data_IF_096375804541
#
_entry.id   IF_096375804541
#
_cell.length_a   1.000
_cell.length_b   1.000
_cell.length_c   1.000
_cell.angle_alpha   90.00
_cell.angle_beta   90.00
_cell.angle_gamma   90.00
#
_symmetry.space_group_name_H-M   'P 1'
#
loop_
_entity.id
_entity.type
_entity.pdbx_description
1 polymer ?
#
# COMPACT_ATOMS: atom_id res chain seq x y z
N UNK A 1 -1.46 10.53 4.12
CA UNK A 1 -0.27 10.12 3.92
C UNK A 1 0.20 9.49 5.06
N UNK A 2 -0.38 9.86 6.01
CA UNK A 2 -0.21 9.38 8.15
C UNK A 2 -0.04 8.16 7.77
N UNK A 3 -0.47 7.38 7.07
CA UNK A 3 -0.39 5.95 7.51
C UNK A 3 0.73 5.35 7.00
N UNK A 4 1.19 5.93 5.99
CA UNK A 4 2.29 5.49 5.17
C UNK A 4 3.27 5.28 5.97
N UNK A 5 3.48 6.83 6.40
CA UNK A 5 4.95 7.16 7.05
C UNK A 5 4.88 6.77 8.76
N UNK A 6 3.76 6.31 9.12
CA UNK A 6 3.32 5.37 10.16
C UNK A 6 4.03 3.88 10.43
N UNK A 7 3.47 3.60 9.07
CA UNK A 7 3.83 2.35 8.81
C UNK A 7 5.55 2.10 8.25
N UNK A 8 6.00 3.10 7.79
CA UNK A 8 7.49 3.08 7.11
C UNK A 8 8.09 2.80 8.68
N UNK A 9 7.70 3.99 9.80
CA UNK A 9 8.54 3.74 10.89
C UNK A 9 8.86 2.85 12.29
N UNK A 10 7.53 1.67 11.40
CA UNK A 10 7.26 0.41 12.48
C UNK A 10 7.80 -0.42 12.36
N UNK A 11 9.38 -0.44 11.71
CA UNK A 11 10.48 -1.45 11.48
C UNK A 11 10.08 -2.92 11.39
N UNK A 12 8.71 -3.19 11.12
CA UNK A 12 8.88 -4.36 10.66
C UNK A 12 7.78 -4.49 9.39
N UNK A 13 7.53 -5.33 8.59
CA UNK A 13 6.92 -6.05 7.28
C UNK A 13 5.70 -6.04 7.86
N UNK A 14 5.14 -6.66 8.68
CA UNK A 14 4.15 -7.05 9.00
C UNK A 14 3.04 -5.68 9.28
N UNK A 15 3.51 -4.80 10.04
CA UNK A 15 3.00 -3.06 10.70
C UNK A 15 3.11 -2.95 9.50
N UNK A 16 4.32 -2.56 8.56
CA UNK A 16 4.29 -1.56 7.14
C UNK A 16 3.19 -1.80 6.21
N UNK A 17 3.11 -3.55 5.97
CA UNK A 17 1.80 -4.22 5.43
C UNK A 17 0.49 -3.71 5.90
N UNK A 18 0.09 -3.78 7.25
CA UNK A 18 -1.13 -2.95 7.63
C UNK A 18 -1.13 -2.10 7.20
N UNK A 19 -0.42 -1.00 7.31
CA UNK A 19 -1.03 0.30 7.62
C UNK A 19 -0.49 0.95 6.05
N UNK A 20 0.18 0.15 5.25
CA UNK A 20 -0.13 -0.10 3.77
C UNK A 20 -1.64 -0.27 3.19
N UNK A 21 -2.43 -0.82 3.65
CA UNK A 21 -3.68 -1.55 3.72
C UNK A 21 -4.57 -0.45 4.28
N UNK A 22 -4.28 0.07 5.21
CA UNK A 22 -5.76 1.83 5.40
C UNK A 22 -5.01 2.57 4.65
N UNK A 23 -3.87 2.36 4.63
CA UNK A 23 -3.98 3.98 3.23
C UNK A 23 -4.17 3.92 2.30
N UNK A 24 -4.77 2.29 1.61
CA UNK A 24 -5.26 2.11 0.37
C UNK A 24 -6.67 2.09 0.63
N UNK A 25 -7.58 1.61 1.93
CA UNK A 25 -8.55 1.76 2.23
C UNK A 25 -9.27 3.21 2.44
N UNK A 26 -8.59 4.20 2.95
CA UNK A 26 -8.65 5.63 3.14
C UNK A 26 -8.59 6.66 1.45
N UNK A 27 -7.70 6.00 0.85
CA UNK A 27 -7.87 6.55 -0.52
C UNK A 27 -9.30 5.99 -1.29
N UNK A 28 -10.17 5.01 -1.29
CA UNK A 28 -11.38 4.65 -1.56
C UNK A 28 -12.39 5.47 -0.65
N UNK A 29 -12.14 5.66 0.23
CA UNK A 29 -13.35 6.60 1.44
C UNK A 29 -13.50 7.92 0.71
N UNK A 30 -11.65 8.35 0.50
CA UNK A 30 -11.73 9.93 -0.10
C UNK A 30 -12.24 10.33 -1.80
N UNK A 31 -12.33 8.75 -2.61
CA UNK A 31 -12.88 8.96 -4.09
C UNK A 31 -14.50 8.73 -3.64
N UNK A 32 -15.01 8.58 -2.66
CA UNK A 32 -16.29 8.18 -2.40
C UNK A 32 -16.75 9.40 -1.60
N UNK A 33 -15.69 10.52 -0.70
CA UNK A 33 -15.95 12.04 -1.10
C UNK A 33 -16.16 13.02 -1.63
N UNK A 34 -14.84 12.50 -2.99
CA UNK A 34 -15.58 13.39 -4.26
C UNK A 34 -16.46 12.94 -4.92
N UNK A 35 -16.92 12.46 -4.97
CA UNK A 35 -18.33 11.61 -5.94
C UNK A 35 -19.89 12.33 -5.11
N UNK A 36 -19.38 12.35 -3.77
CA UNK A 36 -20.58 13.09 -3.29
C UNK A 36 -20.47 14.86 -3.12
N UNK A 37 -18.93 15.28 -3.13
CA UNK A 37 -18.59 17.08 -3.44
C UNK A 37 -19.13 16.60 -5.17
N UNK A 38 -19.08 16.07 -5.59
CA UNK A 38 -19.74 16.25 -7.36
C UNK A 38 -21.28 16.52 -7.39
N UNK A 39 -21.70 15.89 -7.03
CA UNK A 39 -22.86 15.19 -6.54
C UNK A 39 -23.77 16.81 -6.24
N UNK A 40 -23.01 17.36 -5.10
CA UNK A 40 -23.35 18.58 -4.20
C UNK A 40 -22.90 19.84 -5.24
N UNK A 41 -22.14 19.80 -6.62
CA UNK A 41 -21.55 20.56 -7.29
C UNK A 41 -20.45 21.32 -6.32
N UNK A 42 -20.17 21.10 -5.12
CA UNK A 42 -18.94 21.62 -5.29
C UNK A 42 -17.77 21.58 -6.06
N UNK A 43 -17.40 20.42 -6.78
CA UNK A 43 -16.40 20.36 -7.86
C UNK A 43 -16.61 19.92 -8.95
N UNK A 44 -16.08 20.22 -10.02
CA UNK A 44 -16.40 20.25 -11.53
C UNK A 44 -16.37 18.61 -11.99
N UNK A 45 -16.77 18.32 -12.81
CA UNK A 45 -16.70 16.86 -13.42
C UNK A 45 -14.76 16.45 -13.75
N UNK A 46 -14.31 17.84 -14.35
CA UNK A 46 -12.48 17.98 -14.67
C UNK A 46 -11.81 17.61 -13.38
N UNK A 47 -12.49 18.37 -12.20
CA UNK A 47 -11.45 18.01 -11.28
C UNK A 47 -11.74 17.05 -10.20
N UNK A 48 -13.37 16.43 -10.40
CA UNK A 48 -13.74 14.99 -10.50
C UNK A 48 -12.32 14.16 -10.70
N UNK A 49 -12.51 14.49 -11.95
CA UNK A 49 -11.58 13.34 -13.18
C UNK A 49 -10.08 13.35 -12.46
N UNK A 50 -9.56 14.66 -12.26
CA UNK A 50 -8.51 14.75 -11.69
C UNK A 50 -8.24 14.09 -10.81
N UNK A 51 -9.20 14.45 -9.58
CA UNK A 51 -8.84 13.87 -8.45
C UNK A 51 -9.11 12.14 -8.10
N UNK A 52 -9.66 11.68 -8.75
CA UNK A 52 -10.30 10.18 -8.90
C UNK A 52 -8.98 9.37 -9.30
N UNK A 53 -8.38 10.01 -10.55
CA UNK A 53 -6.74 9.86 -11.32
C UNK A 53 -6.22 9.79 -10.27
N UNK A 54 -5.76 10.62 -9.35
CA UNK A 54 -4.75 10.64 -8.31
C UNK A 54 -4.97 9.89 -7.67
N UNK A 55 -5.85 9.57 -6.79
CA UNK A 55 -6.43 8.49 -5.75
C UNK A 55 -6.12 7.13 -6.64
N UNK A 56 -6.36 6.66 -7.72
CA UNK A 56 -6.09 5.44 -8.29
C UNK A 56 -4.34 5.30 -8.64
N UNK A 57 -3.74 6.55 -9.00
CA UNK A 57 -2.58 6.06 -9.14
C UNK A 57 -1.88 6.02 -7.54
N UNK A 58 -2.43 6.48 -6.32
CA UNK A 58 -1.84 6.02 -5.31
C UNK A 58 -1.99 4.85 -4.93
N UNK A 59 -3.09 4.37 -4.99
CA UNK A 59 -3.61 2.78 -4.78
C UNK A 59 -2.65 1.70 -5.44
N UNK A 60 -2.82 2.30 -6.85
CA UNK A 60 -1.47 1.31 -7.83
C UNK A 60 -0.35 1.54 -7.23
N UNK A 61 0.38 2.61 -6.68
CA UNK A 61 1.78 2.71 -5.74
C UNK A 61 1.43 1.44 -4.54
N UNK A 62 0.64 1.65 -4.07
CA UNK A 62 0.85 0.74 -3.25
C UNK A 62 0.52 -0.58 -2.82
N UNK A 63 -0.45 -1.20 -3.71
CA UNK A 63 -0.59 -2.59 -4.21
C UNK A 63 0.48 -3.13 -4.80
N UNK A 64 1.25 -2.04 -5.48
CA UNK A 64 2.80 -2.30 -6.67
C UNK A 64 3.55 -2.95 -5.24
N UNK A 65 3.68 -1.83 -3.68
CA UNK A 65 4.38 -2.08 -2.85
C UNK A 65 4.26 -3.19 -1.99
N UNK A 66 3.01 -3.41 -1.61
CA UNK A 66 2.23 -4.40 -1.27
C UNK A 66 2.78 -5.73 -1.75
N UNK A 67 2.75 -6.09 -3.20
CA UNK A 67 3.24 -7.57 -3.96
C UNK A 67 4.75 -7.14 -3.27
N UNK A 68 5.46 -5.86 -3.56
CA UNK A 68 7.21 -6.32 -3.47
C UNK A 68 7.47 -6.56 -2.21
N UNK A 69 6.45 -6.95 -1.32
CA UNK A 69 7.30 -6.61 0.45
C UNK A 69 6.52 -7.89 0.75
N UNK A 70 5.66 -8.84 -0.11
CA UNK A 70 5.14 -10.30 0.14
C UNK A 70 5.97 -11.17 -0.87
N UNK A 71 6.52 -10.95 -2.31
CA UNK A 71 7.60 -11.42 -2.25
C UNK A 71 8.65 -11.50 -1.77
N UNK A 72 9.99 -10.20 -0.88
CA UNK A 72 10.51 -10.30 -0.02
C UNK A 72 10.47 -11.71 1.30
N UNK A 73 9.50 -12.09 1.82
CA UNK A 73 9.26 -13.22 2.46
C UNK A 73 9.41 -14.76 2.32
N UNK A 74 9.11 -14.26 0.80
CA UNK A 74 9.54 -15.98 0.43
C UNK A 74 11.27 -16.13 -0.28
N UNK A 75 11.89 -15.47 -0.51
CA UNK A 75 13.33 -16.01 -0.21
C UNK A 75 13.87 -17.28 0.83
N UNK A 76 13.96 -18.59 0.14
CA UNK A 76 14.13 -19.94 0.66
C UNK A 76 15.65 -19.68 1.90
N UNK A 77 15.37 -19.80 2.82
CA UNK A 77 16.11 -20.14 3.55
C UNK A 77 17.43 -21.29 3.45
N UNK A 78 18.67 -20.57 3.16
CA UNK A 78 20.07 -21.17 2.98
C UNK A 78 19.50 -22.68 3.42
N UNK A 79 19.66 -23.52 2.90
CA UNK A 79 20.32 -24.92 3.18
C UNK A 79 21.37 -24.74 4.15
N UNK A 80 20.81 -25.36 5.30
CA UNK A 80 21.83 -25.63 6.33
C UNK A 80 22.86 -26.35 5.73
N UNK A 81 24.25 -26.15 6.07
CA UNK A 81 25.85 -26.94 5.48
C UNK A 81 25.95 -27.77 6.33
N UNK A 82 25.29 -28.56 6.08
CA UNK A 82 25.65 -30.14 7.63
C UNK A 82 26.77 -30.91 5.92
N UNK A 83 28.03 -30.33 6.50
CA UNK A 83 29.40 -31.15 5.90
C UNK A 83 29.48 -31.97 7.60
N UNK A 84 29.37 -33.34 7.35
CA UNK A 84 29.88 -34.22 8.22
C UNK A 84 31.36 -34.27 7.96
N UNK A 85 31.96 -34.15 9.05
CA UNK A 85 33.45 -34.60 9.05
C UNK A 85 33.32 -35.76 9.87
N UNK A 86 33.60 -37.31 9.46
CA UNK A 86 33.87 -38.34 10.06
C UNK A 86 35.34 -38.29 10.39
N UNK A 87 34.99 -38.61 11.76
CA UNK A 87 37.15 -39.41 12.11
C UNK A 87 36.05 -40.76 13.21
#
# INVERSE_FOLDING_TARGET
MNNIAEGFDSQSDNELKRFLRISRRSASEVENCFYISSDLKYITDDELGMALEQSRKTREIIDGFLRYLSFRKAKPAQPANGINYEH
#
